data_IF_736545548241
#
_entry.id   IF_736545548241
#
_cell.length_a   1.000
_cell.length_b   1.000
_cell.length_c   1.000
_cell.angle_alpha   90.00
_cell.angle_beta   90.00
_cell.angle_gamma   90.00
#
_symmetry.space_group_name_H-M   'P 1'
#
loop_
_entity.id
_entity.type
_entity.pdbx_description
1 polymer ?
#
# COMPACT_ATOMS: atom_id res chain seq x y z
N UNK A 1 -3.06 -6.67 -5.66
CA UNK A 1 -3.75 -4.89 -5.26
C UNK A 1 -2.64 -4.93 -4.09
N UNK A 2 -2.29 -4.86 -3.18
CA UNK A 2 -1.02 -4.82 -2.90
C UNK A 2 0.39 -4.82 -2.95
N UNK A 3 0.79 -5.79 -3.79
CA UNK A 3 1.92 -6.23 -4.68
C UNK A 3 2.28 -5.41 -5.93
N UNK A 4 0.55 -4.97 -5.93
CA UNK A 4 0.57 -4.34 -7.87
C UNK A 4 1.21 -2.82 -7.05
N UNK A 5 0.70 -2.21 -5.88
CA UNK A 5 1.08 -1.06 -5.40
C UNK A 5 2.69 -0.69 -5.45
N UNK A 6 3.05 -1.96 -4.23
CA UNK A 6 4.65 -2.10 -3.88
C UNK A 6 5.60 -2.18 -5.69
N UNK A 7 5.00 -2.72 -6.63
CA UNK A 7 5.72 -3.04 -7.65
C UNK A 7 5.91 -2.14 -8.34
N UNK A 8 4.24 -1.26 -8.85
CA UNK A 8 4.46 0.20 -9.71
C UNK A 8 5.10 1.41 -8.83
N UNK A 9 4.96 1.56 -7.51
CA UNK A 9 5.91 2.19 -6.72
C UNK A 9 7.56 1.98 -6.71
N UNK A 10 8.19 1.06 -6.83
CA UNK A 10 9.65 0.82 -7.70
C UNK A 10 9.41 1.06 -8.96
N UNK A 11 8.87 0.66 -10.03
CA UNK A 11 8.87 1.15 -11.00
C UNK A 11 8.69 3.23 -11.32
N UNK A 12 8.03 3.40 -10.61
CA UNK A 12 7.81 4.87 -10.61
C UNK A 12 8.82 5.41 -9.87
N UNK A 13 9.30 5.20 -8.93
CA UNK A 13 10.33 5.59 -8.49
C UNK A 13 11.53 5.86 -9.49
N UNK A 14 12.06 4.73 -9.75
CA UNK A 14 13.06 4.25 -10.87
C UNK A 14 13.00 5.36 -12.01
N UNK A 15 11.78 5.66 -12.33
CA UNK A 15 11.61 6.84 -13.68
C UNK A 15 11.55 7.89 -13.28
N UNK A 16 11.36 8.47 -11.98
CA UNK A 16 11.76 9.41 -11.25
C UNK A 16 13.12 10.12 -11.04
N UNK A 17 13.88 8.72 -10.86
CA UNK A 17 15.45 8.95 -10.64
C UNK A 17 15.96 9.35 -11.94
N UNK A 18 15.30 8.47 -13.36
CA UNK A 18 16.16 8.91 -14.78
C UNK A 18 15.38 10.26 -15.23
N UNK A 19 14.04 10.58 -15.03
CA UNK A 19 13.45 11.59 -15.05
C UNK A 19 14.50 12.76 -14.51
N UNK A 20 15.35 12.36 -13.90
CA UNK A 20 15.70 13.75 -12.48
C UNK A 20 17.35 14.05 -12.87
N UNK A 21 17.75 12.51 -13.84
CA UNK A 21 18.95 12.69 -13.90
C UNK A 21 20.11 12.11 -12.67
N UNK A 22 19.52 11.54 -11.62
CA UNK A 22 20.34 10.98 -10.50
C UNK A 22 20.87 9.66 -10.76
N UNK A 23 22.01 9.66 -10.23
CA UNK A 23 23.06 8.44 -10.70
C UNK A 23 22.59 7.36 -9.58
N UNK A 24 21.76 6.31 -10.45
CA UNK A 24 21.18 5.13 -9.52
C UNK A 24 22.39 4.26 -8.59
N UNK A 25 23.37 4.77 -8.53
CA UNK A 25 24.91 4.25 -7.18
C UNK A 25 24.52 4.90 -6.17
N UNK A 26 24.42 6.25 -6.63
CA UNK A 26 24.92 7.76 -5.73
C UNK A 26 24.09 7.64 -4.74
N UNK A 27 22.74 7.51 -5.38
CA UNK A 27 21.66 7.74 -4.21
C UNK A 27 21.20 6.83 -3.68
N UNK A 28 22.07 5.51 -3.88
CA UNK A 28 21.92 4.35 -2.73
C UNK A 28 22.70 4.43 -1.71
N UNK A 29 23.95 5.08 -2.18
CA UNK A 29 25.27 5.65 -1.42
C UNK A 29 24.97 6.50 -0.27
N UNK A 30 24.27 8.37 -1.34
CA UNK A 30 23.52 8.98 0.06
C UNK A 30 22.41 8.62 1.09
N UNK A 31 21.57 7.75 0.43
CA UNK A 31 20.68 7.45 1.42
C UNK A 31 20.82 6.04 2.68
N UNK A 32 22.26 5.45 2.22
CA UNK A 32 22.86 4.81 3.54
C UNK A 32 23.77 5.29 4.09
N UNK A 33 23.99 7.01 4.01
CA UNK A 33 24.72 7.29 4.52
C UNK A 33 23.98 8.45 5.62
N UNK A 34 22.79 8.81 4.85
CA UNK A 34 21.59 9.57 5.57
C UNK A 34 21.03 8.85 6.86
N UNK A 35 21.50 7.17 7.12
CA UNK A 35 20.66 6.76 8.09
C UNK A 35 21.39 6.77 9.30
N UNK A 36 20.74 6.64 10.37
CA UNK A 36 21.45 6.44 11.98
C UNK A 36 22.08 5.07 11.94
N UNK A 37 23.15 4.86 12.73
CA UNK A 37 24.00 3.54 12.86
C UNK A 37 23.13 2.31 13.18
N UNK A 38 22.41 2.08 13.83
CA UNK A 38 21.14 1.65 13.80
C UNK A 38 20.62 0.62 12.69
N UNK A 39 19.93 1.94 12.30
CA UNK A 39 19.16 1.39 11.08
C UNK A 39 19.93 1.39 9.71
N UNK A 40 21.18 1.76 9.59
CA UNK A 40 22.03 1.19 8.58
C UNK A 40 22.62 0.39 8.47
N UNK A 41 23.10 -0.73 10.12
CA UNK A 41 23.12 -1.95 10.18
C UNK A 41 21.73 -3.00 10.20
N UNK A 42 20.99 -2.76 10.48
CA UNK A 42 19.71 -2.93 9.80
C UNK A 42 19.39 -3.38 8.30
N UNK A 43 19.67 -2.38 7.42
CA UNK A 43 19.64 -2.64 5.67
C UNK A 43 20.78 -3.60 5.64
N UNK A 44 21.48 -2.99 6.10
CA UNK A 44 22.95 -4.48 5.69
C UNK A 44 22.45 -5.68 5.96
N UNK A 45 22.35 -5.43 7.56
CA UNK A 45 21.11 -6.89 7.55
C UNK A 45 20.50 -8.01 6.91
N UNK A 46 19.47 -7.16 6.25
CA UNK A 46 18.43 -6.96 5.31
C UNK A 46 18.45 -7.84 4.61
N UNK A 47 19.87 -6.34 3.55
CA UNK A 47 20.25 -7.35 2.29
C UNK A 47 20.91 -8.30 2.08
N UNK A 48 22.17 -8.97 3.47
CA UNK A 48 22.69 -9.86 3.61
C UNK A 48 21.95 -10.82 3.38
N UNK A 49 20.45 -11.15 4.69
CA UNK A 49 19.48 -12.18 4.59
C UNK A 49 18.82 -12.05 3.19
N UNK A 50 18.60 -11.51 2.18
CA UNK A 50 18.39 -11.70 1.02
C UNK A 50 19.29 -11.96 0.20
N UNK A 51 20.52 -12.10 0.12
CA UNK A 51 21.87 -12.72 -0.27
C UNK A 51 21.85 -14.27 -0.21
N UNK A 52 21.31 -15.09 1.10
CA UNK A 52 21.09 -16.31 1.79
C UNK A 52 19.97 -16.92 0.61
N UNK A 53 18.97 -16.11 -0.29
CA UNK A 53 18.03 -16.92 -0.62
C UNK A 53 18.31 -17.06 -2.38
N UNK A 54 17.98 -18.66 -2.33
CA UNK A 54 18.61 -19.03 -3.40
C UNK A 54 18.40 -18.25 -5.26
N UNK A 55 16.79 -17.38 -4.47
CA UNK A 55 16.29 -16.11 -5.70
C UNK A 55 16.63 -15.18 -6.13
N UNK A 56 18.00 -14.59 -4.85
CA UNK A 56 18.83 -13.68 -5.15
C UNK A 56 20.20 -13.07 -4.70
N UNK A 57 20.96 -14.82 -4.50
CA UNK A 57 21.91 -14.90 -4.19
C UNK A 57 23.08 -13.68 -4.90
N UNK A 58 23.03 -14.69 -6.14
CA UNK A 58 23.65 -14.04 -7.47
C UNK A 58 23.43 -12.44 -7.50
N UNK A 59 22.36 -11.75 -7.53
CA UNK A 59 22.09 -10.45 -7.53
C UNK A 59 23.04 -9.83 -6.32
N UNK A 60 22.40 -10.32 -5.00
CA UNK A 60 23.64 -9.53 -3.85
C UNK A 60 24.65 -9.75 -3.92
N UNK A 61 25.49 -11.06 -4.35
CA UNK A 61 26.70 -11.44 -4.91
C UNK A 61 27.83 -10.44 -6.03
N UNK A 62 26.85 -10.18 -6.61
CA UNK A 62 27.24 -9.03 -8.13
C UNK A 62 27.17 -7.70 -7.51
N UNK A 63 26.38 -7.48 -6.66
CA UNK A 63 26.04 -5.89 -6.25
C UNK A 63 26.68 -4.79 -4.76
N UNK A 64 26.32 -6.44 -3.80
CA UNK A 64 27.05 -5.76 -2.75
C UNK A 64 27.80 -5.04 -2.08
N UNK A 65 29.03 -4.94 -2.82
CA UNK A 65 30.07 -4.17 -2.75
C UNK A 65 29.74 -2.77 -3.18
N UNK A 66 28.84 -2.56 -4.10
CA UNK A 66 28.22 -0.84 -4.90
C UNK A 66 27.10 -1.20 -5.06
N UNK A 67 25.70 -0.48 -4.87
CA UNK A 67 24.37 -1.19 -5.09
C UNK A 67 23.97 -0.05 -5.81
N UNK A 68 23.45 -0.42 -7.32
CA UNK A 68 22.18 0.48 -7.50
C UNK A 68 21.12 0.45 -7.69
N UNK A 69 20.08 1.02 -7.42
CA UNK A 69 19.43 1.74 -6.80
C UNK A 69 18.03 0.24 -7.66
N UNK A 70 17.57 0.30 -8.71
CA UNK A 70 17.27 -1.34 -9.16
C UNK A 70 17.48 -2.20 -8.16
N UNK A 71 18.90 -2.81 -7.83
CA UNK A 71 19.06 -3.90 -7.39
C UNK A 71 18.73 -3.75 -6.34
N UNK A 72 18.83 -2.55 -5.40
CA UNK A 72 18.57 -2.29 -3.87
C UNK A 72 17.12 -2.74 -4.02
N UNK A 73 16.11 -1.95 -4.64
CA UNK A 73 14.70 -2.42 -4.64
C UNK A 73 14.02 -3.58 -4.85
N UNK A 74 15.43 -4.69 -5.63
CA UNK A 74 14.71 -5.83 -5.68
C UNK A 74 15.14 -6.69 -4.22
N UNK A 75 16.40 -5.99 -3.55
CA UNK A 75 16.69 -7.43 -2.60
C UNK A 75 16.12 -6.31 -1.07
N UNK A 76 15.56 -5.39 -1.02
CA UNK A 76 14.69 -5.08 0.50
C UNK A 76 13.24 -5.35 0.32
N UNK A 77 12.97 -4.89 1.70
CA UNK A 77 11.63 -5.54 1.92
C UNK A 77 10.89 -3.95 1.22
N UNK A 78 9.22 -4.43 1.29
CA UNK A 78 8.96 -3.10 1.12
C UNK A 78 8.64 -1.94 2.52
N UNK A 79 9.10 -3.10 3.32
CA UNK A 79 9.19 -1.26 4.82
C UNK A 79 10.45 -0.72 4.68
N UNK A 80 11.41 -1.11 4.08
CA UNK A 80 12.79 -0.18 3.06
C UNK A 80 12.52 0.35 2.41
N UNK A 81 11.92 -0.28 0.82
CA UNK A 81 10.87 0.54 0.19
C UNK A 81 10.98 1.85 0.33
N UNK A 82 9.57 1.76 1.42
CA UNK A 82 8.85 3.29 2.27
C UNK A 82 9.70 3.98 2.24
N UNK A 83 10.65 3.63 3.37
CA UNK A 83 11.98 4.51 3.53
C UNK A 83 12.31 4.95 2.44
N UNK A 84 13.20 4.73 1.65
CA UNK A 84 13.68 5.10 0.81
C UNK A 84 12.91 6.33 -0.13
N UNK A 85 12.11 5.54 -0.49
CA UNK A 85 10.91 6.44 -1.28
C UNK A 85 10.37 7.96 -0.45
N UNK A 86 10.91 8.06 0.95
CA UNK A 86 10.47 9.61 1.70
C UNK A 86 11.88 9.91 1.78
N UNK A 87 12.77 9.44 1.55
CA UNK A 87 14.34 9.84 1.17
C UNK A 87 14.07 10.50 0.10
N UNK A 88 14.01 9.76 -0.94
CA UNK A 88 13.98 10.48 -2.47
C UNK A 88 12.91 11.54 -2.53
N UNK A 89 12.08 11.56 -1.58
CA UNK A 89 10.94 12.56 -1.60
C UNK A 89 11.60 13.71 -1.12
N UNK A 90 12.48 13.70 0.00
CA UNK A 90 12.62 14.99 0.74
C UNK A 90 14.14 15.33 -0.17
N UNK A 91 14.96 14.56 -0.40
CA UNK A 91 16.49 15.43 -1.78
C UNK A 91 15.42 15.83 -2.78
N UNK A 92 14.09 15.64 -3.57
CA UNK A 92 13.59 16.09 -4.68
C UNK A 92 12.66 17.33 -4.45
N UNK A 93 12.49 17.61 -2.85
CA UNK A 93 11.50 17.91 -2.48
C UNK A 93 10.00 18.27 -2.83
N UNK A 94 9.78 16.41 -3.63
CA UNK A 94 8.62 16.39 -3.58
C UNK A 94 8.23 15.95 -2.37
N UNK A 95 6.86 16.99 -1.88
CA UNK A 95 5.82 17.04 -0.96
C UNK A 95 4.67 16.10 -1.44
N UNK A 96 4.42 15.75 -2.47
CA UNK A 96 3.28 14.48 -2.64
C UNK A 96 3.85 12.90 -2.73
N UNK A 97 4.82 13.28 -2.98
CA UNK A 97 5.63 11.42 -2.71
C UNK A 97 6.27 11.66 -1.36
N UNK A 98 6.84 12.31 -0.61
CA UNK A 98 6.44 12.49 0.82
C UNK A 98 5.23 11.80 1.82
N UNK A 99 4.17 12.72 1.32
CA UNK A 99 2.67 12.48 1.39
C UNK A 99 2.37 10.77 0.85
N UNK A 100 2.87 10.22 -0.03
CA UNK A 100 2.78 9.05 -0.51
C UNK A 100 3.17 7.71 0.57
N UNK A 101 4.61 8.57 1.34
CA UNK A 101 4.96 7.43 1.99
C UNK A 101 4.01 7.16 3.36
N UNK A 102 3.05 7.94 3.51
CA UNK A 102 2.20 7.28 4.86
C UNK A 102 0.89 6.18 4.31
N UNK A 103 0.74 6.83 3.11
CA UNK A 103 -0.45 5.80 1.94
C UNK A 103 -0.07 4.43 2.21
N UNK A 104 1.91 4.51 1.74
CA UNK A 104 2.39 3.11 1.99
C UNK A 104 2.28 2.45 2.79
N UNK A 105 3.22 2.91 4.06
CA UNK A 105 2.88 2.02 5.47
C UNK A 105 1.18 1.71 5.71
N UNK A 106 0.46 2.54 5.31
CA UNK A 106 -1.08 1.34 5.53
C UNK A 106 -1.33 0.42 4.01
N UNK A 107 -0.52 0.39 2.74
CA UNK A 107 -0.35 -0.98 2.24
C UNK A 107 0.07 -1.80 2.53
N UNK A 108 1.46 -1.43 3.43
CA UNK A 108 2.26 -2.57 4.48
C UNK A 108 0.83 -3.26 5.20
N UNK A 109 0.73 -2.16 6.12
CA UNK A 109 -0.18 -2.96 7.30
C UNK A 109 -1.50 -3.79 6.81
N UNK A 110 -2.12 -3.58 5.53
CA UNK A 110 -2.72 -4.25 5.16
C UNK A 110 -2.46 -5.80 4.08
N UNK A 111 -1.10 -5.39 3.72
CA UNK A 111 -0.44 -6.28 2.84
C UNK A 111 0.11 -7.27 3.86
N UNK A 112 0.35 -7.12 5.15
CA UNK A 112 0.82 -8.22 6.39
C UNK A 112 -0.52 -8.41 6.84
N UNK A 113 -1.41 -7.51 7.05
CA UNK A 113 -2.48 -8.44 7.52
C UNK A 113 -3.20 -9.49 7.16
N UNK A 114 -2.98 -9.91 5.65
CA UNK A 114 -3.50 -10.74 4.37
C UNK A 114 -2.30 -11.91 4.47
N UNK A 115 -1.25 -11.44 4.19
CA UNK A 115 -0.23 -12.40 4.35
C UNK A 115 -0.26 -13.43 5.63
N UNK A 116 -0.47 -12.66 6.69
CA UNK A 116 -0.81 -13.64 7.83
C UNK A 116 -2.01 -14.19 8.60
N UNK A 117 -3.08 -14.65 7.09
CA UNK A 117 -4.37 -14.52 7.47
C UNK A 117 -5.30 -14.35 8.73
N UNK A 118 -5.16 -12.86 8.98
CA UNK A 118 -5.51 -12.18 10.10
C UNK A 118 -7.14 -11.65 9.37
N UNK A 119 -8.06 -11.71 10.49
CA UNK A 119 -9.36 -11.64 9.73
C UNK A 119 -9.74 -9.71 9.33
N UNK A 120 -9.55 -9.38 8.68
CA UNK A 120 -9.79 -8.07 8.62
C UNK A 120 -11.27 -7.83 8.46
N UNK A 121 -12.50 -8.61 8.49
CA UNK A 121 -14.14 -8.52 8.72
C UNK A 121 -14.24 -7.99 9.86
N UNK A 122 -13.79 -9.00 11.31
CA UNK A 122 -13.73 -9.03 12.37
C UNK A 122 -13.39 -7.27 13.00
N UNK A 123 -12.41 -6.75 12.11
CA UNK A 123 -12.49 -5.07 12.08
C UNK A 123 -13.34 -4.43 11.66
N UNK A 124 -14.53 -4.46 11.14
CA UNK A 124 -15.19 -3.35 10.85
C UNK A 124 -16.66 -3.69 12.16
N UNK A 125 -16.62 -4.59 12.44
CA UNK A 125 -17.74 -5.24 13.35
C UNK A 125 -17.37 -4.46 14.72
N UNK A 126 -15.83 -4.65 15.23
CA UNK A 126 -15.10 -4.34 16.58
C UNK A 126 -15.21 -2.29 16.05
N UNK A 127 -15.92 -1.78 16.65
CA UNK A 127 -15.83 -0.11 16.84
C UNK A 127 -14.23 0.30 16.87
N UNK A 128 -13.50 -0.77 16.53
CA UNK A 128 -11.69 0.23 17.17
C UNK A 128 -11.92 1.75 16.51
N UNK A 129 -11.58 2.78 17.33
CA UNK A 129 -11.50 4.39 16.81
C UNK A 129 -9.99 4.23 16.25
N UNK A 130 -10.49 4.61 15.25
CA UNK A 130 -9.01 4.94 14.23
C UNK A 130 -7.81 5.78 15.48
N UNK A 131 -6.64 5.05 15.01
CA UNK A 131 -5.22 5.80 15.27
C UNK A 131 -5.04 6.77 14.70
N UNK A 132 -5.65 8.08 14.73
CA UNK A 132 -5.08 9.21 13.91
C UNK A 132 -6.65 9.11 12.08
N UNK A 133 -6.11 10.44 11.23
CA UNK A 133 -6.76 10.66 10.78
C UNK A 133 -6.03 9.52 8.96
N UNK A 134 -7.12 9.50 7.84
CA UNK A 134 -6.29 9.46 6.73
C UNK A 134 -5.77 10.74 5.99
N UNK A 135 -4.74 10.28 5.28
CA UNK A 135 -4.41 11.53 4.62
C UNK A 135 -5.09 12.54 3.50
N UNK A 136 -5.05 13.65 3.68
CA UNK A 136 -5.51 14.46 3.47
C UNK A 136 -6.18 14.30 1.69
N UNK A 137 -5.58 13.22 0.46
CA UNK A 137 -5.43 12.70 -0.36
C UNK A 137 -6.32 11.75 -0.75
N UNK A 138 -6.26 10.63 0.29
CA UNK A 138 -7.55 9.47 0.99
C UNK A 138 -8.99 10.24 1.06
N UNK A 139 -8.93 10.99 1.99
CA UNK A 139 -9.95 11.81 2.62
C UNK A 139 -10.84 12.28 1.64
N UNK A 140 -10.07 13.61 0.47
CA UNK A 140 -10.10 13.87 -0.76
C UNK A 140 -11.12 13.10 -1.63
N UNK A 141 -10.45 11.52 -1.57
CA UNK A 141 -11.18 10.88 -3.15
C UNK A 141 -12.51 10.29 -2.38
N UNK A 142 -12.39 10.03 -0.70
CA UNK A 142 -13.45 9.22 -0.25
C UNK A 142 -14.64 10.18 -0.41
N UNK A 143 -13.81 11.57 -0.04
CA UNK A 143 -15.19 12.65 0.25
C UNK A 143 -16.02 13.20 -1.44
N UNK A 144 -15.30 12.50 -2.37
CA UNK A 144 -16.14 12.69 -3.69
C UNK A 144 -16.76 11.39 -4.40
N UNK A 145 -16.94 10.60 -3.04
CA UNK A 145 -18.36 9.60 -3.55
C UNK A 145 -19.07 9.75 -3.01
N UNK A 146 -20.80 9.77 -3.79
CA UNK A 146 -21.59 9.93 -3.42
C UNK A 146 -22.36 9.37 -2.16
N UNK A 147 -21.30 8.96 -1.76
CA UNK A 147 -21.47 8.02 -0.10
C UNK A 147 -22.02 9.30 1.44
N UNK A 148 -23.19 9.14 1.74
CA UNK A 148 -23.26 10.64 2.99
C UNK A 148 -22.29 10.41 3.81
N UNK A 149 -22.34 12.06 4.19
CA UNK A 149 -21.11 12.32 5.31
C UNK A 149 -21.41 11.54 6.65
N UNK A 150 -22.20 11.17 6.87
CA UNK A 150 -22.08 10.29 8.58
C UNK A 150 -21.52 9.07 8.24
N UNK A 151 -21.76 8.59 7.00
CA UNK A 151 -21.32 6.98 6.44
C UNK A 151 -19.85 7.05 6.48
N UNK A 152 -19.32 8.22 5.56
CA UNK A 152 -18.00 8.38 5.38
C UNK A 152 -17.42 8.56 6.58
N UNK A 153 -18.09 9.33 7.93
CA UNK A 153 -17.31 9.74 8.70
C UNK A 153 -17.05 8.54 10.01
N UNK A 154 -18.04 7.43 9.73
CA UNK A 154 -18.34 6.10 10.61
C UNK A 154 -17.23 5.44 10.01
N UNK A 155 -17.05 5.31 8.46
CA UNK A 155 -16.17 4.04 7.98
C UNK A 155 -14.85 4.20 8.26
N UNK A 156 -14.73 5.63 7.81
CA UNK A 156 -13.38 5.88 7.77
C UNK A 156 -12.96 6.82 9.67
N UNK A 157 -13.76 6.00 10.04
CA UNK A 157 -13.70 6.61 11.64
C UNK A 157 -12.69 5.20 12.18
N UNK A 158 -12.61 4.09 11.69
CA UNK A 158 -12.31 2.66 11.69
C UNK A 158 -10.87 2.36 10.88
N UNK A 159 -9.71 1.64 11.99
CA UNK A 159 -8.28 1.81 11.33
C UNK A 159 -8.51 1.02 10.27
N UNK A 160 -9.11 -0.34 10.39
CA UNK A 160 -9.00 -1.27 9.10
C UNK A 160 -9.50 -0.76 7.88
N UNK A 161 -10.89 -0.07 7.88
CA UNK A 161 -11.53 0.50 6.98
C UNK A 161 -10.76 1.81 6.35
N UNK A 162 -9.91 2.60 7.33
CA UNK A 162 -9.14 3.68 6.69
C UNK A 162 -7.88 2.83 5.94
N UNK A 163 -7.04 1.85 6.21
CA UNK A 163 -6.33 1.33 6.17
C UNK A 163 -6.55 0.50 4.44
N UNK A 164 -7.91 -0.40 4.32
CA UNK A 164 -8.27 -0.78 2.67
C UNK A 164 -8.96 0.52 2.20
N UNK A 165 -9.29 1.60 2.66
CA UNK A 165 -9.75 2.64 1.90
C UNK A 165 -8.37 3.27 1.23
N UNK A 166 -7.35 3.01 2.09
CA UNK A 166 -5.98 3.77 1.64
C UNK A 166 -5.91 2.78 0.36
N UNK A 167 -5.82 1.27 0.19
CA UNK A 167 -5.42 0.44 -0.39
C UNK A 167 -5.90 0.73 -2.20
N UNK A 168 -6.93 1.32 -1.74
CA UNK A 168 -7.86 1.19 -2.56
C UNK A 168 -7.54 2.42 -3.71
N UNK A 169 -7.73 3.56 -3.22
CA UNK A 169 -6.99 5.02 -3.44
C UNK A 169 -5.68 4.69 -4.45
N UNK A 170 -4.39 4.18 -3.35
CA UNK A 170 -3.36 4.28 -3.99
C UNK A 170 -3.31 3.25 -5.43
N UNK A 171 -4.27 2.03 -5.16
CA UNK A 171 -4.22 1.04 -6.32
C UNK A 171 -4.86 2.07 -7.43
N UNK A 172 -6.40 2.46 -7.45
CA UNK A 172 -6.28 3.27 -8.78
C UNK A 172 -5.42 4.62 -9.18
N UNK A 173 -4.63 5.11 -7.94
CA UNK A 173 -3.86 6.32 -8.35
C UNK A 173 -2.40 5.83 -9.37
N UNK A 174 -2.10 4.68 -8.42
CA UNK A 174 -1.19 4.65 -9.25
C UNK A 174 -0.22 3.38 -9.94
N UNK A 175 -1.31 2.41 -10.15
CA UNK A 175 -1.29 1.13 -10.68
C UNK A 175 -2.21 1.52 -11.84
N UNK A 176 -1.35 1.67 -13.48
CA UNK A 176 -2.02 2.00 -14.70
C UNK A 176 -2.89 1.15 -15.30
N UNK A 177 -3.48 1.37 -15.97
CA UNK A 177 -4.44 0.78 -16.75
C UNK A 177 -4.18 -0.46 -17.92
N UNK A 178 -4.69 -1.91 -17.48
CA UNK A 178 -4.07 -2.81 -18.04
C UNK A 178 -4.19 -4.39 -16.68
N UNK A 179 -3.53 -5.05 -17.10
CA UNK A 179 -3.92 -6.61 -16.34
C UNK A 179 -4.01 -6.67 -15.09
N UNK A 180 -2.80 -5.55 -14.31
CA UNK A 180 -3.68 -6.03 -12.74
C UNK A 180 -4.56 -4.83 -12.39
N UNK A 181 -4.73 -4.17 -12.98
CA UNK A 181 -5.97 -3.22 -12.69
C UNK A 181 -7.38 -3.69 -13.60
N UNK A 182 -7.37 -4.82 -14.27
CA UNK A 182 -8.40 -5.48 -14.59
C UNK A 182 -8.58 -6.97 -14.24
N UNK A 183 -7.98 -6.94 -13.32
CA UNK A 183 -7.53 -8.54 -12.45
C UNK A 183 -7.78 -7.81 -11.00
N UNK A 184 -7.53 -6.62 -10.59
CA UNK A 184 -7.95 -6.36 -9.18
C UNK A 184 -9.58 -6.04 -9.44
N UNK A 185 -10.39 -5.55 -10.53
CA UNK A 185 -11.63 -5.45 -10.65
C UNK A 185 -12.37 -6.44 -10.24
N UNK A 186 -11.89 -7.64 -11.42
CA UNK A 186 -12.78 -9.05 -11.62
C UNK A 186 -12.50 -9.58 -9.70
N UNK A 187 -11.83 -9.32 -9.30
CA UNK A 187 -11.10 -10.29 -7.83
C UNK A 187 -12.26 -9.49 -6.85
N UNK A 188 -12.70 -8.48 -6.76
CA UNK A 188 -13.39 -7.35 -6.06
C UNK A 188 -14.79 -7.37 -6.60
N UNK A 189 -15.02 -7.19 -7.64
CA UNK A 189 -16.43 -8.07 -7.88
C UNK A 189 -16.50 -9.49 -7.59
N UNK A 190 -16.15 -9.94 -7.64
CA UNK A 190 -16.52 -11.99 -7.50
C UNK A 190 -16.42 -11.91 -5.54
N UNK A 191 -15.66 -10.79 -4.98
CA UNK A 191 -15.74 -10.69 -3.46
C UNK A 191 -17.12 -10.38 -3.27
N UNK A 192 -17.65 -9.15 -4.02
CA UNK A 192 -18.98 -8.51 -3.30
C UNK A 192 -19.84 -9.32 -4.26
N UNK A 193 -19.74 -10.18 -4.85
CA UNK A 193 -21.06 -11.02 -5.68
C UNK A 193 -21.34 -12.09 -5.10
N UNK A 194 -20.12 -13.09 -4.10
CA UNK A 194 -20.20 -14.15 -3.11
C UNK A 194 -20.57 -13.36 -1.92
N UNK A 195 -20.49 -12.31 -1.39
CA UNK A 195 -21.09 -11.40 -0.20
C UNK A 195 -22.42 -11.29 0.10
N UNK A 196 -22.61 -10.50 -1.06
CA UNK A 196 -24.00 -10.83 -1.64
C UNK A 196 -24.99 -12.21 -1.14
N UNK A 197 -24.70 -13.31 -2.07
CA UNK A 197 -24.95 -14.56 -2.08
C UNK A 197 -24.75 -15.38 -0.50
N UNK A 198 -24.06 -14.94 0.25
CA UNK A 198 -23.89 -15.44 2.06
C UNK A 198 -24.49 -14.61 2.90
N UNK A 199 -25.83 -14.85 2.43
CA UNK A 199 -26.94 -13.87 3.75
C UNK A 199 -27.05 -14.83 4.92
N UNK A 200 -26.41 -15.77 5.54
CA UNK A 200 -26.24 -16.35 6.62
C UNK A 200 -25.40 -16.02 7.19
N UNK A 201 -24.26 -16.32 6.90
CA UNK A 201 -22.56 -15.87 6.72
C UNK A 201 -22.44 -14.11 7.52
N UNK A 202 -23.33 -13.24 6.43
CA UNK A 202 -23.12 -12.28 6.52
C UNK A 202 -24.53 -10.91 6.44
N UNK A 203 -25.17 -11.30 7.65
CA UNK A 203 -26.42 -10.87 8.20
C UNK A 203 -26.94 -9.58 8.27
N UNK A 204 -28.09 -9.19 7.38
CA UNK A 204 -28.56 -7.64 6.77
C UNK A 204 -29.18 -7.20 8.15
N UNK A 205 -29.20 -7.79 9.41
CA UNK A 205 -30.08 -7.14 10.51
C UNK A 205 -29.10 -7.52 11.80
N UNK A 206 -29.39 -6.94 13.21
CA UNK A 206 -28.73 -7.50 14.36
C UNK A 206 -27.07 -6.92 14.33
N UNK A 207 -26.60 -7.60 15.54
CA UNK A 207 -25.68 -6.84 15.86
C UNK A 207 -24.23 -6.79 15.12
N UNK A 208 -24.67 -7.77 13.97
CA UNK A 208 -23.24 -8.74 12.71
C UNK A 208 -23.80 -8.07 11.51
N UNK A 209 -24.88 -7.05 11.25
CA UNK A 209 -25.14 -6.25 9.72
C UNK A 209 -23.96 -4.88 9.44
N UNK A 210 -23.02 -4.98 11.01
CA UNK A 210 -22.22 -3.81 10.21
C UNK A 210 -21.24 -4.19 9.16
N UNK A 211 -20.83 -5.90 9.03
CA UNK A 211 -20.11 -6.12 8.27
C UNK A 211 -20.73 -5.70 6.76
N UNK A 212 -21.96 -6.27 6.33
CA UNK A 212 -22.48 -5.93 5.30
C UNK A 212 -22.55 -4.19 4.79
N UNK A 213 -22.82 -3.65 5.94
CA UNK A 213 -23.00 -2.57 5.84
C UNK A 213 -21.16 -1.64 5.18
N UNK A 214 -20.59 -2.63 5.27
CA UNK A 214 -18.70 -2.09 5.46
C UNK A 214 -18.69 -2.28 4.19
N UNK A 215 -19.10 -3.89 3.45
CA UNK A 215 -18.66 -3.96 2.18
C UNK A 215 -19.56 -3.25 1.31
N UNK A 216 -20.94 -2.68 1.61
CA UNK A 216 -21.80 -1.90 0.72
C UNK A 216 -20.66 -0.38 0.92
N UNK A 217 -20.05 -0.10 1.70
CA UNK A 217 -19.30 1.08 1.79
C UNK A 217 -18.20 0.95 0.98
N UNK A 218 -17.11 0.14 0.98
CA UNK A 218 -16.15 -0.78 -0.16
C UNK A 218 -16.37 -0.55 -1.62
N UNK A 219 -17.72 -1.03 -1.70
CA UNK A 219 -18.15 -1.17 -3.37
C UNK A 219 -18.49 0.14 -3.90
N UNK A 220 -18.99 1.13 -3.03
CA UNK A 220 -19.20 2.20 -3.63
C UNK A 220 -18.12 3.21 -3.73
N UNK A 221 -17.15 2.49 -2.94
CA UNK A 221 -15.65 3.39 -2.91
C UNK A 221 -14.84 2.71 -4.11
N UNK A 222 -14.99 1.47 -4.45
CA UNK A 222 -14.72 1.41 -5.46
C UNK A 222 -15.27 1.62 -6.78
N UNK A 223 -16.43 1.48 -6.99
CA UNK A 223 -17.28 2.32 -8.28
C UNK A 223 -16.71 3.87 -8.51
N UNK A 224 -16.84 4.43 -7.57
CA UNK A 224 -16.14 5.87 -7.78
C UNK A 224 -14.54 6.13 -8.15
N UNK A 225 -14.10 4.90 -7.80
CA UNK A 225 -12.77 4.82 -8.16
C UNK A 225 -12.60 4.49 -9.66
N UNK A 226 -13.18 4.20 -10.11
CA UNK A 226 -13.61 3.62 -11.41
C UNK A 226 -12.64 1.99 -11.31
N UNK A 227 -12.46 1.51 -10.49
CA UNK A 227 -12.14 -0.11 -10.15
C UNK A 227 -13.13 -1.08 -11.05
N UNK A 228 -14.16 -0.79 -10.15
CA UNK A 228 -15.37 -1.74 -10.16
C UNK A 228 -16.38 -0.72 -11.36
N UNK A 229 -16.99 -1.50 -12.19
CA UNK A 229 -18.15 -1.31 -13.06
C UNK A 229 -19.80 -1.58 -12.26
#
# INVERSE_FOLDING_TARGET
MTLDIEHFQKVTLLREMEDRGEDGYAIVADYMASLTAANREYRLRELKMSGRSPYSSSLYAKYSGDMPAWAFLELTSFGTLIDFVRFCARRWGDRLLEASHYDLKRVKSVRNCAAHGSCLINCFAERGAARGSASSGVSRRVAAVGIPKATRRKWMGNTAMQEVATVLVAHSGLVPEGSSRSRAASELAEMFARADGETEALPDKGPDAAARSALEFLRRLTESLGLVK
#
